data_IF_952013205894
#
_entry.id   IF_952013205894
#
_cell.length_a   1.000
_cell.length_b   1.000
_cell.length_c   1.000
_cell.angle_alpha   90.00
_cell.angle_beta   90.00
_cell.angle_gamma   90.00
#
_symmetry.space_group_name_H-M   'P 1'
#
loop_
_entity.id
_entity.type
_entity.pdbx_description
1 polymer ?
#
# COMPACT_ATOMS: atom_id res chain seq x y z
N UNK A 1 -13.07 -19.21 -31.91
CA UNK A 1 -13.21 -19.71 -30.88
C UNK A 1 -12.14 -19.35 -30.22
N UNK A 2 -11.07 -18.82 -30.48
CA UNK A 2 -10.10 -17.75 -30.50
C UNK A 2 -10.39 -16.71 -29.16
N UNK A 3 -11.76 -15.83 -29.55
CA UNK A 3 -11.96 -14.58 -29.00
C UNK A 3 -12.61 -15.30 -27.63
N UNK A 4 -13.45 -16.13 -27.38
CA UNK A 4 -13.84 -16.42 -26.29
C UNK A 4 -13.06 -16.71 -25.26
N UNK A 5 -11.86 -17.81 -25.80
CA UNK A 5 -10.29 -17.79 -25.22
C UNK A 5 -10.41 -17.16 -24.42
N UNK A 6 -9.96 -15.68 -25.37
CA UNK A 6 -9.25 -14.65 -24.70
C UNK A 6 -10.10 -13.50 -23.62
N UNK A 7 -10.91 -13.83 -23.78
CA UNK A 7 -12.20 -12.88 -23.09
C UNK A 7 -12.34 -14.04 -21.49
N UNK A 8 -11.86 -15.10 -21.68
CA UNK A 8 -12.27 -16.05 -20.53
C UNK A 8 -10.83 -15.49 -19.84
N UNK A 9 -9.51 -15.47 -20.42
CA UNK A 9 -8.36 -15.25 -19.95
C UNK A 9 -8.34 -13.76 -19.13
N UNK A 10 -9.30 -12.67 -19.84
CA UNK A 10 -9.45 -11.47 -19.53
C UNK A 10 -9.68 -11.38 -18.43
N UNK A 11 -11.38 -12.12 -18.29
CA UNK A 11 -12.18 -12.32 -17.26
C UNK A 11 -11.55 -12.75 -15.78
N UNK A 12 -10.66 -13.87 -15.55
CA UNK A 12 -9.67 -14.36 -14.72
C UNK A 12 -8.31 -13.48 -14.04
N UNK A 13 -8.01 -12.98 -14.86
CA UNK A 13 -6.76 -11.79 -14.71
C UNK A 13 -7.58 -10.37 -14.10
N UNK A 14 -8.41 -9.71 -14.57
CA UNK A 14 -9.18 -8.99 -14.31
C UNK A 14 -9.41 -9.44 -12.89
N UNK A 15 -10.43 -10.01 -12.42
CA UNK A 15 -10.79 -11.03 -11.58
C UNK A 15 -9.61 -10.86 -10.37
N UNK A 16 -8.47 -11.62 -10.47
CA UNK A 16 -7.40 -11.75 -10.22
C UNK A 16 -6.45 -9.87 -9.36
N UNK A 17 -6.70 -9.26 -10.19
CA UNK A 17 -6.43 -7.85 -10.11
C UNK A 17 -7.30 -7.55 -9.04
N UNK A 18 -8.79 -7.67 -8.97
CA UNK A 18 -9.56 -6.97 -8.15
C UNK A 18 -9.52 -7.74 -6.95
N UNK A 19 -9.26 -9.03 -6.72
CA UNK A 19 -9.53 -9.66 -5.63
C UNK A 19 -8.22 -10.40 -4.53
N UNK A 20 -7.35 -10.20 -5.64
CA UNK A 20 -6.05 -11.03 -5.11
C UNK A 20 -5.53 -12.15 -5.91
N UNK A 21 -4.99 -13.22 -5.37
CA UNK A 21 -4.47 -14.51 -5.51
C UNK A 21 -4.10 -15.25 -4.04
N UNK A 22 -4.70 -14.77 -2.80
CA UNK A 22 -4.50 -15.30 -1.62
C UNK A 22 -6.05 -16.48 -1.61
N UNK A 23 -5.62 -17.50 -1.13
CA UNK A 23 -6.25 -18.50 -1.80
C UNK A 23 -7.86 -18.26 -1.04
N UNK A 24 -7.42 -17.84 0.93
CA UNK A 24 -8.70 -18.19 1.26
C UNK A 24 -9.77 -17.28 1.44
N UNK A 25 -9.62 -16.21 0.32
CA UNK A 25 -10.45 -15.36 -0.13
C UNK A 25 -11.41 -15.16 -1.28
N UNK A 26 -11.01 -16.37 -1.78
CA UNK A 26 -11.45 -16.89 -3.42
C UNK A 26 -12.95 -16.85 -3.57
N UNK A 27 -13.90 -17.65 -1.93
CA UNK A 27 -15.30 -18.14 -2.35
C UNK A 27 -15.72 -16.37 -1.09
N UNK A 28 -15.04 -15.62 -0.29
CA UNK A 28 -14.87 -14.72 -0.05
C UNK A 28 -16.13 -13.44 -0.66
N UNK A 29 -17.24 -13.23 0.03
CA UNK A 29 -17.90 -11.58 -0.48
C UNK A 29 -16.81 -10.77 -0.70
N UNK A 30 -17.12 -9.75 -1.32
CA UNK A 30 -16.45 -8.38 -1.55
C UNK A 30 -16.01 -7.76 0.16
N UNK A 31 -16.41 -8.36 0.79
CA UNK A 31 -16.92 -7.28 2.29
C UNK A 31 -15.52 -8.25 2.78
N UNK A 32 -16.16 -9.26 3.76
CA UNK A 32 -15.15 -10.22 3.81
C UNK A 32 -13.83 -10.51 3.53
N UNK A 33 -13.49 -10.46 2.39
CA UNK A 33 -12.14 -10.63 1.96
C UNK A 33 -11.76 -9.28 2.04
N UNK A 34 -12.08 -8.37 2.45
CA UNK A 34 -11.10 -6.78 2.26
C UNK A 34 -10.50 -6.83 3.65
N UNK A 35 -12.25 -7.11 4.75
CA UNK A 35 -11.56 -7.54 6.26
C UNK A 35 -10.69 -8.83 6.57
N UNK A 36 -10.87 -9.81 5.71
CA UNK A 36 -10.02 -10.96 6.19
C UNK A 36 -8.00 -10.64 5.20
N UNK A 37 -8.24 -9.85 4.39
CA UNK A 37 -6.62 -9.39 4.23
C UNK A 37 -6.24 -8.87 4.65
N UNK A 38 -7.35 -7.54 5.36
CA UNK A 38 -6.33 -6.75 6.63
C UNK A 38 -6.10 -7.53 7.74
N UNK A 39 -6.95 -8.71 8.52
CA UNK A 39 -6.49 -9.76 9.32
C UNK A 39 -5.53 -10.15 8.96
N UNK A 40 -5.20 -10.72 7.79
CA UNK A 40 -3.56 -11.35 7.04
C UNK A 40 -2.70 -10.52 7.64
N UNK A 41 -2.89 -9.04 7.10
CA UNK A 41 -1.53 -7.89 7.64
C UNK A 41 -1.22 -7.89 9.41
N UNK A 42 -2.81 -8.06 10.10
CA UNK A 42 -2.50 -7.31 11.12
C UNK A 42 -2.59 -8.52 11.94
N UNK A 43 -2.95 -9.98 11.74
CA UNK A 43 -2.56 -11.05 12.64
C UNK A 43 -1.05 -11.85 12.69
N UNK A 44 -0.57 -12.14 10.85
CA UNK A 44 -0.18 -13.10 10.84
C UNK A 44 1.51 -12.19 10.72
N UNK A 45 0.93 -10.98 9.42
CA UNK A 45 2.60 -9.79 9.36
C UNK A 45 2.90 -9.28 10.66
N UNK A 46 2.09 -8.23 11.53
CA UNK A 46 2.60 -7.71 12.30
C UNK A 46 2.87 -8.42 13.30
N UNK A 47 2.21 -9.17 13.80
CA UNK A 47 2.76 -10.41 14.78
C UNK A 47 4.00 -10.52 14.45
N UNK A 48 3.86 -11.17 13.51
CA UNK A 48 5.88 -11.73 13.11
C UNK A 48 6.66 -10.92 13.28
N UNK A 49 6.43 -9.80 12.56
CA UNK A 49 7.14 -8.76 12.40
C UNK A 49 7.66 -7.99 14.00
N UNK A 50 6.93 -7.98 14.70
CA UNK A 50 6.83 -7.61 15.77
C UNK A 50 7.43 -7.98 17.26
N UNK A 51 7.47 -9.59 16.69
CA UNK A 51 7.44 -10.41 17.90
C UNK A 51 9.28 -11.00 17.59
N UNK A 52 9.66 -10.93 16.23
CA UNK A 52 11.07 -11.04 15.62
C UNK A 52 11.97 -10.19 15.78
N UNK A 53 11.34 -8.76 15.17
CA UNK A 53 12.31 -7.69 15.51
C UNK A 53 12.07 -6.63 16.80
N UNK A 54 11.41 -7.19 17.54
CA UNK A 54 11.29 -6.32 18.78
C UNK A 54 10.60 -5.28 18.84
N UNK A 55 9.67 -4.79 17.79
CA UNK A 55 9.44 -3.48 17.20
C UNK A 55 8.89 -2.50 18.61
N UNK A 56 9.32 -1.51 19.19
CA UNK A 56 8.84 -0.75 19.99
C UNK A 56 7.63 -0.32 19.22
N UNK A 57 7.45 0.68 18.70
CA UNK A 57 6.54 1.57 17.86
C UNK A 57 5.61 0.94 16.78
N UNK A 58 4.86 -0.14 17.51
CA UNK A 58 3.89 -0.57 16.58
C UNK A 58 2.43 0.46 15.74
N UNK A 59 2.59 1.23 16.50
CA UNK A 59 1.26 2.40 16.05
C UNK A 59 2.16 2.56 14.48
N UNK A 60 3.19 3.18 14.62
CA UNK A 60 4.32 3.89 13.72
C UNK A 60 4.34 3.06 12.50
N UNK A 61 4.42 2.09 12.87
CA UNK A 61 4.97 0.33 11.81
C UNK A 61 3.74 0.27 11.07
N UNK A 62 2.25 0.53 12.07
CA UNK A 62 0.98 -0.08 11.29
C UNK A 62 0.87 1.43 10.33
N UNK A 63 0.85 2.66 10.61
CA UNK A 63 0.96 3.85 9.86
C UNK A 63 1.91 4.03 8.84
N UNK A 64 3.38 3.30 8.57
CA UNK A 64 4.26 3.17 7.88
C UNK A 64 3.88 1.92 6.57
N UNK A 65 3.12 0.92 6.98
CA UNK A 65 2.18 -0.03 6.24
C UNK A 65 1.05 0.71 5.58
N UNK A 66 0.35 1.70 6.17
CA UNK A 66 -0.95 2.04 5.76
C UNK A 66 -0.58 3.07 4.45
N UNK A 67 0.55 3.67 4.57
CA UNK A 67 1.04 4.75 3.99
C UNK A 67 1.60 4.56 2.45
N UNK A 68 2.45 3.80 2.92
CA UNK A 68 2.88 2.20 1.70
C UNK A 68 2.38 1.85 0.82
N UNK A 69 1.08 0.90 1.34
CA UNK A 69 -0.01 0.03 0.62
C UNK A 69 -1.49 1.27 -0.10
N UNK A 70 -1.57 2.19 0.34
CA UNK A 70 -2.36 3.38 -0.39
C UNK A 70 -1.13 3.87 -1.66
N UNK A 71 0.03 3.93 -1.32
CA UNK A 71 0.92 5.00 -2.30
C UNK A 71 1.62 3.60 -3.03
N UNK A 72 0.95 2.44 -2.91
CA UNK A 72 1.53 1.34 -3.83
C UNK A 72 1.62 1.55 -5.50
N UNK A 73 2.95 1.27 -6.21
CA UNK A 73 3.29 1.40 -7.18
C UNK A 73 3.61 3.27 -7.80
N UNK A 74 4.03 3.99 -6.55
CA UNK A 74 4.23 4.91 -6.78
C UNK A 74 5.40 5.37 -6.00
N UNK A 75 6.16 6.65 -6.31
CA UNK A 75 7.65 6.51 -5.28
C UNK A 75 7.80 6.98 -4.29
N UNK A 76 7.96 6.37 -3.36
CA UNK A 76 7.94 6.47 -1.54
C UNK A 76 9.30 7.07 -1.41
N UNK A 77 9.82 7.73 -0.55
CA UNK A 77 10.84 8.27 -0.02
C UNK A 77 10.66 8.14 1.04
N UNK A 78 11.75 7.49 1.94
CA UNK A 78 11.75 7.20 3.80
C UNK A 78 12.25 8.66 4.34
N UNK A 79 13.22 9.67 3.16
CA UNK A 79 13.32 10.28 4.17
C UNK A 79 11.68 11.73 3.83
N UNK A 80 11.01 12.11 2.95
CA UNK A 80 9.89 12.41 2.90
C UNK A 80 9.07 11.85 4.36
N UNK A 81 8.69 10.73 4.15
CA UNK A 81 8.08 9.86 5.67
C UNK A 81 8.71 10.55 6.66
N UNK A 82 10.05 10.48 6.97
CA UNK A 82 10.82 10.71 7.99
C UNK A 82 10.30 12.04 8.80
N UNK A 83 10.06 12.94 7.75
CA UNK A 83 9.79 14.45 8.05
C UNK A 83 8.79 14.84 7.98
N UNK A 84 8.00 14.30 7.37
CA UNK A 84 6.29 13.95 7.99
C UNK A 84 6.04 13.57 8.84
N UNK A 85 6.51 12.33 9.44
CA UNK A 85 6.03 12.08 11.24
C UNK A 85 6.89 12.35 12.21
N UNK A 86 7.96 12.91 11.65
CA UNK A 86 8.49 14.21 12.89
C UNK A 86 7.93 14.94 13.09
N UNK A 87 7.27 16.09 11.61
CA UNK A 87 6.63 17.24 12.21
C UNK A 87 5.09 16.77 12.52
N UNK A 88 4.76 15.54 12.82
CA UNK A 88 3.47 15.34 13.79
C UNK A 88 4.03 15.07 15.31
N UNK A 89 5.35 15.10 15.34
CA UNK A 89 5.75 14.85 16.96
C UNK A 89 6.24 13.61 16.99
N UNK A 90 6.13 12.86 16.10
CA UNK A 90 6.70 11.05 16.23
C UNK A 90 8.54 11.16 16.24
N UNK A 91 8.78 11.01 17.86
CA UNK A 91 10.75 10.53 18.14
C UNK A 91 10.38 9.40 17.01
N UNK A 92 11.12 9.00 15.89
CA UNK A 92 11.39 8.19 15.90
C UNK A 92 12.96 8.51 14.59
N UNK A 93 14.34 7.20 14.47
CA UNK A 93 15.16 7.81 13.52
C UNK A 93 15.10 7.12 11.93
N UNK A 94 15.66 7.60 11.05
CA UNK A 94 15.67 7.41 9.50
C UNK A 94 15.87 5.79 9.80
N UNK A 95 16.83 5.30 10.11
CA UNK A 95 17.56 3.97 9.89
C UNK A 95 16.11 2.89 11.09
N UNK A 96 15.58 3.13 11.52
CA UNK A 96 14.01 2.41 12.28
C UNK A 96 13.25 2.69 11.03
N UNK A 97 12.96 3.44 10.47
CA UNK A 97 12.03 3.16 9.57
C UNK A 97 12.85 2.69 7.78
N UNK A 98 14.17 2.52 7.71
CA UNK A 98 14.63 1.65 6.88
C UNK A 98 14.53 0.06 7.20
N UNK A 99 14.94 -0.08 8.62
CA UNK A 99 14.80 -1.39 9.06
C UNK A 99 12.85 -1.70 8.83
N UNK A 100 12.04 -0.89 9.18
CA UNK A 100 10.32 -0.98 9.04
C UNK A 100 10.35 -1.34 7.58
N UNK A 101 10.92 -0.61 6.62
CA UNK A 101 11.13 -1.53 5.04
C UNK A 101 11.56 -2.74 5.40
N UNK A 102 12.75 -2.75 5.24
CA UNK A 102 12.89 -4.67 5.71
C UNK A 102 12.29 -5.39 5.61
N UNK A 103 11.85 -5.33 7.14
CA UNK A 103 11.27 -5.76 8.10
C UNK A 103 9.96 -6.65 7.53
N UNK A 104 9.07 -5.39 6.54
CA UNK A 104 7.97 -5.69 5.38
C UNK A 104 8.34 -6.53 4.20
N UNK A 105 9.41 -6.06 3.70
CA UNK A 105 9.60 -7.08 2.65
C UNK A 105 10.14 -8.69 2.74
N UNK A 106 10.82 -8.88 3.84
CA UNK A 106 11.48 -10.09 4.89
C UNK A 106 9.81 -10.93 4.64
N UNK A 107 9.15 -10.08 5.25
CA UNK A 107 7.70 -10.76 5.62
C UNK A 107 6.56 -10.59 4.65
N UNK A 108 7.31 -10.69 2.92
CA UNK A 108 6.61 -10.94 1.55
C UNK A 108 5.45 -9.85 1.45
N UNK A 109 5.21 -8.64 2.53
CA UNK A 109 4.55 -7.77 2.48
C UNK A 109 4.42 -7.07 1.29
N UNK A 110 5.50 -6.26 1.19
CA UNK A 110 5.47 -5.38 -0.42
C UNK A 110 7.41 -5.42 -0.40
N UNK A 111 7.53 -5.20 -1.72
CA UNK A 111 8.91 -5.06 -2.40
C UNK A 111 8.87 -3.95 -2.81
N UNK A 112 10.50 -3.24 -2.51
CA UNK A 112 10.50 -2.16 -3.11
C UNK A 112 11.76 -1.87 -3.97
N UNK A 113 11.29 -1.53 -5.56
CA UNK A 113 12.36 -1.65 -6.22
C UNK A 113 13.00 -0.02 -6.70
N UNK A 114 14.24 -0.25 -5.94
CA UNK A 114 15.53 1.49 -6.16
C UNK A 114 15.09 2.26 -7.41
N UNK A 115 14.86 3.01 -7.65
CA UNK A 115 14.90 3.79 -9.28
C UNK A 115 16.72 3.44 -9.83
N UNK A 116 16.55 3.05 -10.84
CA UNK A 116 18.11 2.94 -11.69
C UNK A 116 18.91 4.11 -11.44
N UNK A 117 20.06 4.00 -10.39
CA UNK A 117 21.39 4.70 -11.17
C UNK A 117 22.59 3.94 -10.80
N UNK A 118 23.65 4.68 -11.20
CA UNK A 118 25.18 3.57 -10.94
C UNK A 118 26.03 3.82 -9.88
N UNK A 119 25.01 4.91 -8.69
CA UNK A 119 25.64 5.19 -7.70
C UNK A 119 25.31 4.05 -6.99
N UNK A 120 25.95 3.21 -6.30
CA UNK A 120 25.84 2.32 -4.91
C UNK A 120 24.94 2.87 -3.75
N UNK A 121 25.60 4.28 -3.49
CA UNK A 121 25.32 5.06 -2.71
C UNK A 121 24.28 6.02 -2.81
N UNK A 122 23.53 5.88 -4.29
CA UNK A 122 22.52 6.58 -4.29
C UNK A 122 21.30 5.66 -4.51
N UNK A 123 21.40 4.53 -4.70
CA UNK A 123 20.30 3.69 -4.59
C UNK A 123 19.83 3.61 -3.31
N UNK A 124 20.68 3.70 -2.27
CA UNK A 124 20.37 3.47 -0.44
C UNK A 124 19.20 4.67 -0.13
N UNK A 125 19.82 6.11 -0.76
CA UNK A 125 19.09 7.57 -0.64
C UNK A 125 17.96 7.87 -1.93
N UNK A 126 17.45 6.88 -3.22
CA UNK A 126 16.95 6.89 -3.84
C UNK A 126 15.82 6.72 -3.53
N UNK A 127 13.76 7.68 -4.04
CA UNK A 127 12.76 6.90 -3.74
C UNK A 127 12.88 5.79 -4.42
N UNK A 128 11.78 4.69 -3.52
CA UNK A 128 11.76 3.41 -4.13
C UNK A 128 10.29 3.20 -4.98
N UNK A 129 10.31 2.36 -5.46
CA UNK A 129 8.92 2.22 -6.46
C UNK A 129 8.49 0.62 -5.18
N UNK A 130 7.37 1.19 -3.98
CA UNK A 130 6.93 0.09 -3.40
C UNK A 130 5.66 -0.90 -4.20
N UNK A 131 5.78 -1.99 -4.08
CA UNK A 131 4.72 -2.78 -4.73
C UNK A 131 4.11 -3.91 -3.51
N UNK A 132 3.04 -3.85 -3.31
CA UNK A 132 2.48 -5.22 -2.84
C UNK A 132 2.49 -6.43 -3.54
N UNK A 133 2.86 -7.46 -2.59
CA UNK A 133 3.29 -9.07 -3.03
C UNK A 133 1.41 -9.26 -3.94
N UNK A 134 0.14 -8.72 -3.65
CA UNK A 134 -0.75 -8.86 -4.09
C UNK A 134 -1.44 -7.88 -4.21
N UNK A 135 -2.27 -7.92 -5.41
CA UNK A 135 -3.16 -6.74 -5.56
C UNK A 135 -4.62 -6.54 -4.09
N UNK A 136 -4.92 -7.88 -4.17
CA UNK A 136 -5.86 -7.79 -2.49
C UNK A 136 -5.63 -6.81 -1.62
N UNK A 137 -4.34 -7.24 -1.37
CA UNK A 137 -3.74 -6.19 -0.21
C UNK A 137 -3.81 -4.62 -0.28
N UNK A 138 -3.65 -4.33 -1.64
CA UNK A 138 -3.53 -2.63 -2.18
C UNK A 138 -4.97 -2.66 -1.88
N UNK A 139 -6.13 -3.17 -2.67
CA UNK A 139 -7.47 -2.87 -2.79
C UNK A 139 -7.54 -3.12 -1.14
N UNK A 140 -7.56 -3.86 -0.06
CA UNK A 140 -7.91 -4.15 1.13
C UNK A 140 -7.91 -2.41 2.22
N UNK A 141 -6.76 -1.70 1.50
CA UNK A 141 -6.07 -0.79 2.49
C UNK A 141 -6.54 0.48 1.57
N UNK A 142 -6.61 0.52 0.16
CA UNK A 142 -7.59 1.62 -0.43
C UNK A 142 -8.90 2.12 0.13
N UNK A 143 -10.00 0.79 0.08
CA UNK A 143 -11.09 0.73 0.17
C UNK A 143 -11.27 0.94 2.19
N UNK A 144 -10.13 0.84 2.97
CA UNK A 144 -10.52 0.88 4.06
C UNK A 144 -10.87 2.61 4.17
N UNK A 145 -10.38 3.29 3.39
CA UNK A 145 -10.00 5.34 3.15
C UNK A 145 -11.70 5.53 2.58
N UNK A 146 -12.46 4.79 1.75
CA UNK A 146 -13.29 4.84 1.56
C UNK A 146 -14.76 4.57 2.22
N UNK A 147 -14.68 3.19 3.04
CA UNK A 147 -15.40 3.25 4.47
C UNK A 147 -15.55 4.75 5.84
N UNK A 148 -14.16 5.20 5.62
CA UNK A 148 -13.90 6.26 6.35
C UNK A 148 -14.99 7.45 5.79
N UNK A 149 -14.73 7.87 4.76
CA UNK A 149 -15.33 8.91 3.97
C UNK A 149 -16.61 8.53 3.74
N UNK A 150 -17.45 7.46 3.78
CA UNK A 150 -19.10 6.87 3.64
C UNK A 150 -19.47 7.57 5.10
N UNK A 151 -18.52 7.32 6.07
CA UNK A 151 -18.96 7.32 7.47
C UNK A 151 -18.97 9.19 8.15
N UNK A 152 -17.46 9.56 7.68
CA UNK A 152 -17.26 10.71 7.65
C UNK A 152 -18.79 11.36 7.33
N UNK A 153 -19.19 11.52 6.00
CA UNK A 153 -20.26 11.86 5.07
C UNK A 153 -21.70 12.14 6.25
N UNK A 154 -21.63 10.55 6.75
CA UNK A 154 -22.96 10.36 7.39
C UNK A 154 -22.93 11.42 8.90
N UNK A 155 -21.49 11.94 9.29
CA UNK A 155 -21.57 12.54 10.98
C UNK A 155 -21.24 13.88 10.42
N UNK A 156 -21.56 14.34 9.16
CA UNK A 156 -22.16 16.48 9.30
C UNK A 156 -20.62 16.86 8.61
N UNK A 157 -19.42 15.71 8.25
CA UNK A 157 -18.40 16.98 7.72
C UNK A 157 -18.23 16.89 6.88
N UNK A 158 -19.31 17.40 6.01
CA UNK A 158 -19.64 17.50 4.67
C UNK A 158 -18.51 18.38 3.64
N UNK A 159 -18.67 20.00 4.18
CA UNK A 159 -17.95 20.87 3.73
C UNK A 159 -16.23 20.65 2.88
N UNK A 160 -15.91 19.80 4.24
CA UNK A 160 -14.15 19.67 4.01
C UNK A 160 -14.29 18.56 3.02
N UNK A 161 -15.04 17.70 3.02
CA UNK A 161 -14.76 16.15 2.26
C UNK A 161 -14.59 16.21 0.89
N UNK A 162 -15.57 17.60 -0.18
CA UNK A 162 -15.68 17.51 -1.02
C UNK A 162 -14.03 17.81 -1.71
N UNK A 163 -13.63 18.62 -1.14
CA UNK A 163 -12.04 19.32 -1.79
C UNK A 163 -11.26 17.77 -1.58
N UNK A 164 -10.64 17.32 -1.17
CA UNK A 164 -10.04 16.05 -0.62
C UNK A 164 -10.12 15.57 -0.88
N UNK A 165 -11.48 15.21 -1.01
CA UNK A 165 -12.30 13.81 -2.41
C UNK A 165 -11.51 13.89 -4.02
N UNK A 166 -11.99 14.89 -4.20
CA UNK A 166 -11.66 15.54 -5.98
C UNK A 166 -10.09 15.07 -5.68
N UNK A 167 -9.15 16.01 -4.79
CA UNK A 167 -7.99 15.69 -5.11
C UNK A 167 -6.97 14.16 -4.75
N UNK A 168 -7.61 13.53 -3.82
CA UNK A 168 -7.84 12.27 -4.19
C UNK A 168 -7.98 11.24 -5.12
N UNK A 169 -9.14 11.52 -5.68
CA UNK A 169 -9.43 10.71 -7.22
C UNK A 169 -8.46 11.32 -7.94
N UNK A 170 -8.24 12.75 -8.39
CA UNK A 170 -7.52 12.90 -9.13
C UNK A 170 -6.12 12.69 -9.16
N UNK A 171 -5.89 12.66 -7.82
CA UNK A 171 -4.15 11.86 -7.83
C UNK A 171 -4.60 10.31 -7.83
N UNK A 172 -5.55 9.35 -7.71
CA UNK A 172 -5.59 8.30 -7.78
C UNK A 172 -5.71 8.05 -9.50
N UNK A 173 -6.08 8.81 -9.83
CA UNK A 173 -6.56 8.62 -11.67
C UNK A 173 -5.34 9.27 -12.07
N UNK A 174 -4.24 10.25 -11.93
CA UNK A 174 -2.58 10.09 -11.57
C UNK A 174 -1.68 9.01 -11.70
N UNK A 175 -2.17 8.43 -10.68
CA UNK A 175 -1.03 7.41 -10.16
C UNK A 175 -1.71 6.05 -10.79
N UNK A 176 -2.62 5.74 -10.86
CA UNK A 176 -3.01 4.77 -12.10
C UNK A 176 -2.61 4.85 -13.03
N UNK A 177 -2.05 5.79 -13.58
CA UNK A 177 -1.70 5.90 -15.32
C UNK A 177 -0.17 6.03 -15.23
N UNK A 178 0.62 6.59 -14.12
CA UNK A 178 2.04 6.04 -13.88
C UNK A 178 2.12 4.83 -12.77
N UNK A 179 1.76 4.28 -13.23
CA UNK A 179 1.52 2.33 -12.21
C UNK A 179 2.54 1.43 -12.95
N UNK A 180 2.35 1.53 -14.58
CA UNK A 180 3.34 0.66 -15.43
C UNK A 180 4.51 1.66 -16.26
N UNK A 181 4.70 3.07 -16.29
CA UNK A 181 5.28 3.83 -17.08
C UNK A 181 6.92 4.16 -16.26
N UNK A 182 7.96 3.43 -16.13
CA UNK A 182 9.05 4.46 -16.38
C UNK A 182 8.98 5.47 -17.15
N UNK A 183 9.49 6.38 -16.88
CA UNK A 183 10.09 7.74 -17.35
C UNK A 183 11.44 7.91 -16.80
N UNK A 184 12.42 7.53 -17.96
CA UNK A 184 13.93 7.42 -17.51
C UNK A 184 13.56 9.01 -17.54
N UNK A 185 14.02 10.35 -16.68
CA UNK A 185 14.81 11.07 -16.69
C UNK A 185 15.90 11.95 -17.68
#
# INVERSE_FOLDING_TARGET
>A
MWEKILDSYRFHLLGFFQKGGFPGIQALSTHERLETLQNYVEVVVFRDIVERHKVSNIKLLKYFVNVLLKNAASRSSINKFYKDVTSQGHKVGKDTLYSYLEYLEDAFVIFAIPMFTESVRALETTPKKIYAVDNGLINAYLQSFSKFWKTARKSGLSRFAKAKKRDFLLQHQRRLRNRFYYKSS
#
